data_IF_428576808164
#
_entry.id   IF_428576808164
#
_cell.length_a   1.000
_cell.length_b   1.000
_cell.length_c   1.000
_cell.angle_alpha   90.00
_cell.angle_beta   90.00
_cell.angle_gamma   90.00
#
_symmetry.space_group_name_H-M   'P 1'
#
loop_
_entity.id
_entity.type
_entity.pdbx_description
1 polymer ?
#
# COMPACT_ATOMS: atom_id res chain seq x y z
N UNK A 1 2.37 17.39 -2.12
CA UNK A 1 1.85 17.07 -3.38
C UNK A 1 2.31 15.37 -3.43
N UNK A 2 1.29 14.70 -3.93
CA UNK A 2 1.65 13.37 -4.36
C UNK A 2 2.73 12.82 -4.41
N UNK A 3 2.56 13.51 -5.89
CA UNK A 3 3.98 13.41 -7.28
C UNK A 3 5.37 13.24 -6.19
N UNK A 4 5.41 14.31 -5.22
CA UNK A 4 6.91 14.50 -4.33
C UNK A 4 6.57 13.47 -3.51
N UNK A 5 6.35 12.67 -2.77
CA UNK A 5 6.21 11.59 -2.19
C UNK A 5 6.61 10.84 -3.16
N UNK A 6 5.54 9.88 -4.22
CA UNK A 6 6.29 8.94 -5.38
C UNK A 6 8.26 9.67 -5.45
N UNK A 7 8.11 10.67 -5.97
CA UNK A 7 10.03 11.17 -5.90
C UNK A 7 10.52 10.41 -4.80
N UNK A 8 10.19 10.45 -3.39
CA UNK A 8 10.85 10.50 -2.82
C UNK A 8 11.06 9.02 -2.19
N UNK A 9 10.27 8.12 -2.89
CA UNK A 9 10.05 7.23 -2.58
C UNK A 9 10.91 6.34 -3.62
N UNK A 10 10.71 6.68 -4.57
CA UNK A 10 12.11 6.20 -5.90
C UNK A 10 13.43 6.39 -5.46
N UNK A 11 13.47 7.87 -5.02
CA UNK A 11 15.03 8.32 -4.57
C UNK A 11 15.36 7.51 -3.64
N UNK A 12 14.51 7.02 -2.50
CA UNK A 12 14.66 6.02 -1.28
C UNK A 12 15.30 4.85 -1.85
N UNK A 13 14.66 4.13 -2.64
CA UNK A 13 14.98 2.90 -3.02
C UNK A 13 16.41 2.71 -4.10
N UNK A 14 16.52 3.99 -4.33
CA UNK A 14 17.95 3.97 -5.60
C UNK A 14 18.92 4.41 -4.37
N UNK A 15 19.02 4.77 -3.34
CA UNK A 15 20.01 5.97 -2.87
C UNK A 15 20.17 4.98 -1.05
N UNK A 16 18.71 4.65 -0.57
CA UNK A 16 19.07 3.74 0.49
C UNK A 16 18.06 2.95 0.68
N UNK A 17 18.06 1.73 -0.04
CA UNK A 17 17.49 0.54 0.32
C UNK A 17 17.34 0.05 1.55
N UNK A 18 18.51 0.00 2.28
CA UNK A 18 18.01 -0.30 3.45
C UNK A 18 17.00 0.44 4.64
N UNK A 19 16.40 1.42 4.17
CA UNK A 19 15.39 1.74 4.84
C UNK A 19 13.69 1.62 5.02
N UNK A 20 13.79 0.76 3.59
CA UNK A 20 12.73 -0.72 3.55
C UNK A 20 12.75 -1.49 4.88
N UNK A 21 13.92 -2.49 4.96
CA UNK A 21 14.18 -2.71 5.72
C UNK A 21 13.82 -2.19 8.04
N UNK A 22 14.34 -0.69 7.84
CA UNK A 22 14.21 -0.26 8.87
C UNK A 22 12.64 0.23 9.05
N UNK A 23 12.03 0.80 7.92
CA UNK A 23 10.60 1.53 8.10
C UNK A 23 9.85 0.27 8.65
N UNK A 24 9.94 -0.99 8.07
CA UNK A 24 9.54 -2.18 8.20
C UNK A 24 9.49 -2.58 9.75
N UNK A 25 10.47 -2.68 9.95
CA UNK A 25 10.71 -3.19 11.75
C UNK A 25 9.99 -1.59 13.20
N UNK A 26 10.25 -0.24 12.24
CA UNK A 26 9.73 0.51 13.25
C UNK A 26 8.15 1.06 13.00
N UNK A 27 7.37 0.27 12.11
CA UNK A 27 6.30 1.03 11.98
C UNK A 27 4.97 -0.11 12.88
N UNK A 28 3.99 0.59 13.10
CA UNK A 28 2.82 -0.12 14.16
C UNK A 28 2.13 -0.85 13.46
N UNK A 29 2.35 -2.28 13.99
CA UNK A 29 1.41 -3.22 13.35
C UNK A 29 -0.01 -3.19 14.05
N UNK A 30 -0.96 -3.78 13.68
CA UNK A 30 -2.23 -4.01 13.84
C UNK A 30 -2.29 -4.20 15.27
N UNK A 31 -3.15 -3.90 16.27
CA UNK A 31 -3.48 -4.64 17.66
C UNK A 31 -4.26 -5.53 17.61
N UNK A 32 -5.24 -5.81 16.62
CA UNK A 32 -5.59 -7.21 16.06
C UNK A 32 -5.80 -7.26 14.78
N UNK A 33 -5.84 -8.46 14.22
CA UNK A 33 -6.20 -9.10 12.99
C UNK A 33 -7.84 -8.29 12.70
N UNK A 34 -9.02 -8.81 13.05
CA UNK A 34 -10.19 -7.86 13.79
C UNK A 34 -10.25 -6.62 14.01
N UNK A 35 -11.02 -5.72 13.55
CA UNK A 35 -11.48 -4.36 14.37
C UNK A 35 -12.60 -4.74 15.30
N UNK A 36 -12.82 -3.14 15.87
CA UNK A 36 -13.26 -3.12 17.10
C UNK A 36 -15.18 -3.67 17.49
N UNK A 37 -15.30 -3.73 15.42
CA UNK A 37 -16.87 -3.78 15.11
C UNK A 37 -16.97 -5.49 15.07
N UNK A 38 -16.00 -6.43 15.14
CA UNK A 38 -15.73 -7.65 14.69
C UNK A 38 -15.51 -7.81 12.86
N UNK A 39 -15.12 -7.41 12.03
CA UNK A 39 -14.87 -7.12 11.02
C UNK A 39 -13.42 -6.45 10.20
N UNK A 40 -13.46 -7.15 9.07
CA UNK A 40 -11.83 -7.44 8.58
C UNK A 40 -11.97 -6.38 7.60
N UNK A 41 -11.76 -5.20 7.06
CA UNK A 41 -11.90 -5.17 5.77
C UNK A 41 -10.31 -4.78 5.20
N UNK A 42 -10.30 -5.38 3.84
CA UNK A 42 -8.83 -5.86 3.67
C UNK A 42 -8.94 -5.09 2.00
N UNK A 43 -8.46 -4.07 1.92
CA UNK A 43 -7.69 -3.73 0.12
C UNK A 43 -7.25 -4.44 -0.25
N UNK A 44 -7.90 -5.45 -2.06
CA UNK A 44 -6.85 -5.96 -2.88
C UNK A 44 -6.10 -5.55 -3.52
N UNK A 45 -4.85 -5.57 -3.96
CA UNK A 45 -4.17 -5.02 -4.66
C UNK A 45 -3.07 -5.70 -5.90
N UNK A 46 -3.16 -6.86 -5.52
CA UNK A 46 -2.14 -7.96 -6.08
C UNK A 46 -2.76 -7.95 -8.12
N UNK A 47 -3.84 -7.72 -8.26
CA UNK A 47 -4.54 -7.76 -9.61
C UNK A 47 -3.32 -7.93 -10.80
N UNK A 48 -2.20 -6.72 -10.52
CA UNK A 48 -1.39 -6.69 -11.57
C UNK A 48 -0.34 -8.11 -11.99
N UNK A 49 0.18 -8.47 -11.06
CA UNK A 49 0.73 -9.83 -10.49
C UNK A 49 0.34 -10.74 -11.22
N UNK A 50 -1.66 -10.81 -11.01
CA UNK A 50 -2.14 -11.59 -11.98
C UNK A 50 -2.56 -11.43 -13.32
N UNK A 51 -1.63 -10.41 -13.90
CA UNK A 51 -1.97 -10.03 -15.08
C UNK A 51 -3.05 -9.18 -15.57
N UNK A 52 -4.29 -8.75 -14.33
CA UNK A 52 -5.34 -8.04 -14.35
C UNK A 52 -4.87 -6.93 -14.10
N UNK A 53 -5.13 -6.30 -15.59
CA UNK A 53 -4.55 -4.43 -15.31
C UNK A 53 -5.90 -3.37 -15.18
N UNK A 54 -7.29 -4.36 -16.12
CA UNK A 54 -8.25 -3.56 -15.72
C UNK A 54 -9.15 -3.11 -14.86
N UNK A 55 -9.62 -2.20 -14.21
CA UNK A 55 -10.61 -1.76 -13.66
C UNK A 55 -12.31 -1.03 -14.26
N UNK A 56 -13.30 -1.86 -13.95
CA UNK A 56 -14.60 -1.43 -14.67
C UNK A 56 -13.86 -1.02 -16.68
N UNK A 57 -14.33 -0.49 -16.89
CA UNK A 57 -13.86 -0.27 -18.54
C UNK A 57 -12.42 0.71 -18.83
N UNK A 58 -11.88 0.75 -17.51
CA UNK A 58 -10.18 1.56 -17.65
C UNK A 58 -9.75 0.11 -17.94
N UNK A 59 -8.73 -0.20 -19.57
CA UNK A 59 -8.25 -1.36 -19.45
C UNK A 59 -7.16 -1.38 -19.16
N UNK A 60 -6.53 -0.33 -18.22
CA UNK A 60 -4.65 -0.06 -17.54
C UNK A 60 -5.21 0.28 -16.48
N UNK A 61 -6.02 0.57 -15.65
CA UNK A 61 -6.19 1.20 -14.23
C UNK A 61 -5.38 0.95 -13.52
N UNK A 62 -4.72 -0.43 -13.34
CA UNK A 62 -3.92 -1.15 -12.27
C UNK A 62 -2.28 -0.99 -12.33
N UNK A 63 -1.96 -0.46 -14.23
CA UNK A 63 -0.88 -0.62 -14.35
C UNK A 63 -0.46 0.96 -14.49
N UNK A 64 -0.68 2.50 -14.18
CA UNK A 64 -0.41 3.16 -13.90
C UNK A 64 0.59 2.67 -11.90
N UNK A 65 1.46 3.05 -12.13
CA UNK A 65 2.17 2.60 -10.26
C UNK A 65 1.47 3.84 -9.33
N UNK A 66 1.70 5.22 -10.04
CA UNK A 66 1.78 6.05 -9.24
C UNK A 66 0.31 6.69 -8.86
N UNK A 67 -0.67 6.10 -9.41
CA UNK A 67 -1.61 6.42 -9.79
C UNK A 67 -3.17 5.39 -8.49
N UNK A 68 -2.71 3.70 -8.83
CA UNK A 68 -2.53 2.54 -7.86
C UNK A 68 -2.04 3.17 -6.36
N UNK A 69 -0.93 3.76 -6.10
CA UNK A 69 -0.23 4.23 -4.76
C UNK A 69 -1.32 5.05 -4.07
N UNK A 70 -1.53 6.03 -5.12
CA UNK A 70 -2.51 6.84 -4.29
C UNK A 70 -4.03 6.44 -3.96
N UNK A 71 -4.66 5.60 -4.90
CA UNK A 71 -5.67 5.22 -4.74
C UNK A 71 -5.76 4.11 -3.27
N UNK A 72 -4.94 3.37 -2.86
CA UNK A 72 -4.25 2.50 -2.23
C UNK A 72 -4.20 3.46 -0.90
N UNK A 73 -3.72 4.77 -0.84
CA UNK A 73 -3.08 5.78 0.41
C UNK A 73 -4.75 5.97 0.71
N UNK A 74 -5.51 6.64 -0.23
CA UNK A 74 -7.00 7.12 0.15
C UNK A 74 -7.73 6.14 0.76
N UNK A 75 -8.06 4.83 0.31
CA UNK A 75 -8.48 3.67 1.00
C UNK A 75 -8.29 3.12 2.27
N UNK A 76 -7.00 2.85 2.06
CA UNK A 76 -6.04 2.88 3.82
C UNK A 76 -6.52 3.50 4.65
N UNK A 77 -6.48 5.33 4.52
CA UNK A 77 -6.76 5.90 5.22
C UNK A 77 -8.73 6.07 5.53
N UNK A 78 -8.94 5.48 5.47
CA UNK A 78 -10.60 5.32 5.05
C UNK A 78 -10.64 4.48 6.78
N UNK A 79 -11.92 5.27 7.54
CA UNK A 79 -12.40 4.17 9.02
C UNK A 79 -12.81 3.16 8.16
N UNK A 80 -12.60 2.18 9.09
CA UNK A 80 -12.88 0.85 8.70
C UNK A 80 -12.32 -0.29 8.13
N UNK A 81 -11.02 0.33 6.84
CA UNK A 81 -9.96 -0.51 6.11
C UNK A 81 -8.71 -0.75 7.66
N UNK A 82 -8.87 -1.70 7.09
CA UNK A 82 -7.97 -2.57 8.30
C UNK A 82 -6.61 -2.91 7.91
N UNK A 83 -6.73 -3.07 6.60
CA UNK A 83 -5.57 -3.72 6.11
C UNK A 83 -5.50 -3.78 4.51
N UNK A 84 -4.55 -4.25 4.10
CA UNK A 84 -4.05 -4.29 2.56
C UNK A 84 -3.36 -5.61 2.12
N UNK A 85 -3.97 -6.55 1.10
CA UNK A 85 -3.18 -7.81 0.29
C UNK A 85 -2.47 -6.99 -1.22
N UNK A 86 -0.85 -7.23 -0.91
CA UNK A 86 -0.25 -6.66 -2.42
C UNK A 86 0.96 -7.84 -2.54
N UNK A 87 1.68 -7.20 -3.96
CA UNK A 87 2.79 -7.64 -4.24
C UNK A 87 3.94 -6.87 -3.23
N UNK A 88 5.04 -7.63 -3.17
CA UNK A 88 6.00 -7.02 -1.90
C UNK A 88 6.45 -5.36 -2.26
N UNK A 89 6.78 -5.08 -3.59
CA UNK A 89 7.13 -3.85 -3.90
C UNK A 89 5.85 -3.27 -4.10
N UNK A 90 4.80 -3.11 -4.17
CA UNK A 90 3.50 -2.24 -3.61
C UNK A 90 3.89 -2.41 -2.09
N UNK A 91 3.92 -3.33 -1.58
CA UNK A 91 3.61 -2.86 0.08
C UNK A 91 4.51 -2.28 0.29
N UNK A 92 6.07 -2.54 -0.05
CA UNK A 92 7.37 -1.94 0.17
C UNK A 92 7.58 -0.35 -0.06
N UNK A 93 6.65 0.38 -1.14
CA UNK A 93 6.34 1.29 -1.35
C UNK A 93 5.67 1.97 -0.23
N UNK A 94 3.97 1.34 -0.43
CA UNK A 94 3.06 1.78 0.49
C UNK A 94 4.18 1.99 2.05
N UNK A 95 4.84 1.02 2.61
CA UNK A 95 5.67 1.23 3.91
C UNK A 95 6.12 2.61 4.02
N UNK A 96 6.87 2.84 2.80
CA UNK A 96 7.88 4.18 2.69
C UNK A 96 6.84 5.13 2.51
N UNK A 97 5.54 5.23 2.38
CA UNK A 97 4.71 6.33 2.29
C UNK A 97 3.82 6.60 3.49
N UNK A 98 4.21 5.43 4.48
CA UNK A 98 3.92 5.45 5.72
C UNK A 98 2.06 4.94 6.16
N UNK A 99 1.71 4.52 4.84
CA UNK A 99 0.27 3.82 4.62
C UNK A 99 -0.15 2.89 5.45
N UNK A 100 0.92 1.70 5.76
CA UNK A 100 1.17 1.08 6.75
C UNK A 100 0.82 0.95 8.44
N UNK A 101 0.72 2.01 8.80
CA UNK A 101 0.69 1.94 10.04
C UNK A 101 -0.35 1.51 10.86
N UNK A 102 -0.41 0.78 11.91
CA UNK A 102 -1.53 -0.39 12.34
C UNK A 102 -2.39 -0.87 11.95
N UNK A 103 -1.97 -1.29 10.22
CA UNK A 103 -2.49 -2.06 9.26
C UNK A 103 -2.08 -3.62 9.26
N UNK A 104 -3.17 -4.59 9.01
CA UNK A 104 -2.72 -5.84 8.58
C UNK A 104 -2.13 -5.74 7.19
N UNK A 105 -1.47 -6.19 6.63
CA UNK A 105 -0.46 -6.78 5.94
C UNK A 105 -0.53 -8.36 4.96
N UNK A 106 -0.90 -8.48 4.19
CA UNK A 106 -0.62 -9.84 3.44
C UNK A 106 0.02 -9.75 2.49
#
# INVERSE_FOLDING_TARGET
MFADRIAQVIETRVRRPGRIAEAAAARARAASVVGPDGRLVIVAADHPARGTLRAGRKRFAMADRADLLERLCVALGRPGVGGVLGTADVLEDLLLLGALEGKVVI
#
